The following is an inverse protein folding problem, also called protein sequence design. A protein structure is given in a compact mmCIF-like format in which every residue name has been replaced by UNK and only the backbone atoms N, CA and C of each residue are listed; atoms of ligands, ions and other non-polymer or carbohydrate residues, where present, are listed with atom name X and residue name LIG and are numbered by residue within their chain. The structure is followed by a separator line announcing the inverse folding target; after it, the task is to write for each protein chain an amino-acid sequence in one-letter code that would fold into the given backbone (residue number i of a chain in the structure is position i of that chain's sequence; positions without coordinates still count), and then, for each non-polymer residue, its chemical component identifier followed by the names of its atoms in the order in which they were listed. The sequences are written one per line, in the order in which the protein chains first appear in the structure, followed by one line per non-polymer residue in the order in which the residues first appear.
data_IF_835890291699
#
_entry.id   IF_835890291699
#
_cell.length_a   1.000
_cell.length_b   1.000
_cell.length_c   1.000
_cell.angle_alpha   90.00
_cell.angle_beta   90.00
_cell.angle_gamma   90.00
#
_symmetry.space_group_name_H-M   'P 1'
#
loop_
_entity.id
_entity.type
_entity.pdbx_description
1 polymer ?
#
# COMPACT_ATOMS: atom_id res chain seq x y z
N UNK A 1 -17.85 12.21 15.91
CA UNK A 1 -18.78 10.93 15.57
C UNK A 1 -19.06 10.90 13.79
N UNK A 2 -18.59 9.74 13.70
CA UNK A 2 -18.73 8.72 12.41
C UNK A 2 -19.83 8.95 11.43
N UNK A 3 -20.73 9.52 10.84
CA UNK A 3 -21.35 8.94 9.89
C UNK A 3 -21.36 8.92 8.29
N UNK A 4 -21.58 6.92 7.73
CA UNK A 4 -21.63 7.09 5.99
C UNK A 4 -22.76 7.07 5.65
N UNK A 5 -23.20 8.44 4.72
CA UNK A 5 -24.32 8.22 3.86
C UNK A 5 -24.44 10.00 4.13
N UNK A 6 -24.29 10.95 3.09
CA UNK A 6 -24.50 12.29 3.30
C UNK A 6 -26.26 12.40 2.29
N UNK A 7 -26.87 11.34 2.67
CA UNK A 7 -28.32 11.14 1.85
C UNK A 7 -29.29 12.05 2.83
N UNK A 8 -30.62 11.82 2.76
CA UNK A 8 -31.81 12.17 3.25
C UNK A 8 -31.53 12.49 4.70
N UNK A 9 -31.45 11.06 5.45
CA UNK A 9 -31.53 10.76 6.61
C UNK A 9 -30.15 10.92 7.41
N UNK A 10 -29.26 11.20 6.49
CA UNK A 10 -27.30 11.32 7.26
C UNK A 10 -27.48 12.50 7.47
N UNK A 11 -28.11 13.39 6.18
CA UNK A 11 -27.92 15.20 7.03
C UNK A 11 -29.01 15.13 7.92
N UNK A 12 -30.17 14.75 8.11
CA UNK A 12 -31.31 14.91 9.43
C UNK A 12 -30.24 14.79 10.40
N UNK A 13 -29.94 13.42 10.78
CA UNK A 13 -29.11 13.14 12.22
C UNK A 13 -27.58 13.54 12.29
N UNK A 14 -27.36 13.98 10.92
CA UNK A 14 -25.93 14.68 11.24
C UNK A 14 -26.65 16.58 12.17
N UNK A 15 -27.17 16.97 11.40
CA UNK A 15 -28.21 18.37 12.03
C UNK A 15 -28.36 17.87 13.35
N UNK A 16 -28.74 17.40 14.07
CA UNK A 16 -29.51 16.59 15.33
C UNK A 16 -28.26 16.59 16.04
N UNK A 17 -27.17 15.89 15.87
CA UNK A 17 -26.57 15.68 16.15
C UNK A 17 -25.37 17.21 16.36
N UNK A 18 -25.35 17.69 15.78
CA UNK A 18 -24.39 18.62 15.33
C UNK A 18 -24.80 20.22 16.82
N UNK A 19 -26.37 19.86 16.61
CA UNK A 19 -27.19 20.69 17.43
C UNK A 19 -27.08 20.08 18.87
N UNK A 20 -26.80 19.19 19.09
CA UNK A 20 -26.58 18.88 20.68
C UNK A 20 -24.89 19.00 20.83
N UNK A 21 -24.10 19.59 20.07
CA UNK A 21 -22.98 20.03 20.58
C UNK A 21 -21.58 18.78 20.29
N UNK A 22 -22.46 17.85 19.25
CA UNK A 22 -21.39 16.51 18.85
C UNK A 22 -20.72 17.02 17.60
N UNK A 23 -19.38 16.65 17.49
CA UNK A 23 -18.59 17.31 16.37
C UNK A 23 -19.13 15.41 15.20
N UNK A 24 -19.50 16.22 14.07
CA UNK A 24 -19.58 14.64 12.94
C UNK A 24 -19.06 15.39 11.88
N UNK A 25 -18.36 13.70 11.57
CA UNK A 25 -17.56 13.41 10.20
C UNK A 25 -18.13 12.84 9.44
N UNK A 26 -18.86 13.36 8.44
CA UNK A 26 -19.92 12.78 7.07
C UNK A 26 -18.82 12.47 6.49
N UNK A 27 -18.76 11.05 5.78
CA UNK A 27 -18.37 10.47 4.84
C UNK A 27 -19.23 9.77 3.80
N UNK A 28 -19.14 10.33 2.38
CA UNK A 28 -20.11 9.71 1.55
C UNK A 28 -19.21 9.99 0.06
N UNK A 29 -19.84 8.94 -0.86
CA UNK A 29 -19.17 8.56 -2.00
C UNK A 29 -19.45 9.92 -3.21
N UNK A 30 -20.74 10.42 -2.88
CA UNK A 30 -21.39 11.58 -3.84
C UNK A 30 -20.17 13.09 -3.66
N UNK A 31 -19.90 13.89 -4.93
CA UNK A 31 -18.86 14.63 -4.52
C UNK A 31 -19.89 15.98 -3.37
N UNK A 32 -20.83 15.68 -3.25
CA UNK A 32 -22.39 17.03 -2.82
C UNK A 32 -23.25 16.17 -1.75
N UNK A 33 -23.46 16.29 -0.69
CA UNK A 33 -24.55 15.81 -0.28
C UNK A 33 -25.65 16.08 -0.54
N UNK A 34 -26.73 14.77 -0.72
CA UNK A 34 -28.32 14.92 -1.14
C UNK A 34 -28.08 14.84 -2.90
N UNK A 35 -26.53 14.32 -3.16
CA UNK A 35 -26.60 14.81 -4.96
C UNK A 35 -27.01 13.97 -6.10
N UNK A 36 -28.01 12.97 -5.57
CA UNK A 36 -28.89 12.03 -6.16
C UNK A 36 -30.17 12.22 -6.13
N UNK A 37 -30.43 13.55 -4.96
CA UNK A 37 -32.00 13.81 -4.95
C UNK A 37 -32.45 15.43 -4.82
N UNK A 38 -31.36 16.16 -5.43
CA UNK A 38 -31.24 17.43 -5.31
C UNK A 38 -30.64 17.99 -6.25
N UNK A 39 -30.90 19.24 -6.88
CA UNK A 39 -29.61 20.16 -7.55
C UNK A 39 -28.35 20.37 -6.88
N UNK A 40 -27.09 20.64 -7.54
CA UNK A 40 -26.09 20.81 -6.76
C UNK A 40 -26.07 22.14 -6.29
N UNK A 41 -26.95 23.14 -6.44
CA UNK A 41 -26.95 24.63 -5.49
C UNK A 41 -27.63 23.75 -4.42
N UNK A 42 -28.74 23.13 -4.16
CA UNK A 42 -29.17 22.81 -3.14
C UNK A 42 -28.27 22.25 -1.69
N UNK A 43 -27.35 21.08 -2.78
CA UNK A 43 -26.60 20.28 -2.36
C UNK A 43 -24.99 21.03 -1.43
N UNK A 44 -24.58 22.37 -2.13
CA UNK A 44 -23.66 23.32 -1.67
C UNK A 44 -24.33 23.75 -0.72
N UNK A 45 -25.78 24.71 -0.55
CA UNK A 45 -26.21 25.24 0.45
C UNK A 45 -26.26 24.22 2.19
N UNK A 46 -26.79 23.07 1.63
CA UNK A 46 -26.91 22.18 2.53
C UNK A 46 -25.61 22.07 3.14
N UNK A 47 -24.51 21.71 2.58
CA UNK A 47 -23.46 21.20 2.91
C UNK A 47 -22.57 23.06 3.60
N UNK A 48 -22.51 23.51 3.05
CA UNK A 48 -22.86 24.73 4.41
C UNK A 48 -23.09 25.29 5.28
N UNK A 49 -24.24 25.06 5.45
CA UNK A 49 -25.35 25.12 6.51
C UNK A 49 -24.52 24.21 7.62
N UNK A 50 -24.65 22.75 7.12
CA UNK A 50 -24.27 21.93 8.69
C UNK A 50 -22.62 21.99 8.73
N UNK A 51 -21.82 22.43 7.80
CA UNK A 51 -20.80 23.12 8.00
C UNK A 51 -20.61 23.63 9.02
N UNK A 52 -21.57 24.54 9.09
CA UNK A 52 -21.41 25.83 9.72
C UNK A 52 -22.00 25.68 11.45
N UNK A 53 -22.70 24.35 11.52
CA UNK A 53 -22.78 23.77 12.99
C UNK A 53 -21.76 22.95 13.34
N UNK A 54 -20.95 22.35 12.56
CA UNK A 54 -19.73 21.49 13.25
C UNK A 54 -19.59 20.23 12.84
N UNK A 55 -20.75 19.69 11.63
CA UNK A 55 -20.37 19.05 10.75
C UNK A 55 -19.15 19.19 9.75
N UNK A 56 -17.86 18.12 10.08
CA UNK A 56 -16.52 17.90 8.86
C UNK A 56 -17.26 17.35 7.62
N UNK A 57 -16.74 17.47 6.61
CA UNK A 57 -16.90 16.63 5.40
C UNK A 57 -16.04 16.22 4.39
N UNK A 58 -16.35 14.60 4.38
CA UNK A 58 -14.75 13.47 3.52
C UNK A 58 -15.77 13.22 2.27
N UNK A 59 -15.85 14.00 1.62
CA UNK A 59 -16.81 13.63 0.50
C UNK A 59 -16.10 13.02 -1.05
N UNK A 60 -16.80 12.16 -1.73
CA UNK A 60 -15.77 11.72 -2.90
C UNK A 60 -14.69 10.39 -2.21
N UNK A 61 -15.25 10.63 -1.28
CA UNK A 61 -14.20 8.95 -0.78
C UNK A 61 -15.01 8.24 0.19
N UNK A 62 -14.49 6.78 0.22
CA UNK A 62 -15.11 5.99 1.51
C UNK A 62 -14.27 5.59 2.34
N UNK A 63 -14.91 4.67 3.35
CA UNK A 63 -14.06 4.01 4.44
C UNK A 63 -13.06 3.29 4.13
N UNK A 64 -11.96 2.95 3.95
CA UNK A 64 -10.73 1.76 3.74
C UNK A 64 -11.25 0.96 4.96
N UNK A 65 -11.28 1.81 5.97
CA UNK A 65 -10.82 0.59 7.32
C UNK A 65 -11.90 1.08 8.47
N UNK A 66 -12.19 0.16 9.58
CA UNK A 66 -12.78 0.59 10.98
C UNK A 66 -11.76 -0.19 11.73
N UNK A 67 -11.15 0.28 12.75
CA UNK A 67 -10.10 -0.29 13.71
C UNK A 67 -10.58 0.26 15.58
N UNK A 68 -10.66 -1.14 16.19
CA UNK A 68 -10.92 -0.59 17.41
C UNK A 68 -10.05 -0.33 18.18
N UNK A 69 -9.65 1.11 18.61
CA UNK A 69 -8.66 1.51 19.93
C UNK A 69 -9.03 1.05 21.08
N UNK A 70 -9.14 -0.03 21.58
CA UNK A 70 -9.12 -0.46 22.86
C UNK A 70 -10.64 0.15 23.48
N UNK A 71 -10.59 0.67 24.42
CA UNK A 71 -12.42 0.95 24.98
C UNK A 71 -12.33 2.02 24.80
N UNK A 72 -11.47 3.26 24.22
CA UNK A 72 -11.40 4.50 23.53
C UNK A 72 -12.06 5.04 22.28
N UNK A 73 -12.83 3.92 21.61
CA UNK A 73 -13.29 4.32 20.53
C UNK A 73 -12.61 3.55 19.37
N UNK A 74 -13.38 4.44 17.93
CA UNK A 74 -13.21 3.75 16.85
C UNK A 74 -12.34 4.46 15.59
N UNK A 75 -11.21 3.82 15.06
CA UNK A 75 -10.70 4.84 13.99
C UNK A 75 -11.08 4.22 12.86
N UNK A 76 -11.07 5.26 12.05
CA UNK A 76 -11.79 5.11 10.74
C UNK A 76 -10.70 5.97 9.56
N UNK A 77 -10.39 5.34 9.20
CA UNK A 77 -9.09 5.55 7.74
C UNK A 77 -9.87 5.59 6.41
N UNK A 78 -9.87 6.64 5.80
CA UNK A 78 -10.25 6.87 4.30
C UNK A 78 -9.46 6.43 3.19
N UNK A 79 -10.36 5.77 2.08
CA UNK A 79 -9.86 5.72 0.82
C UNK A 79 -8.64 6.63 0.21
N UNK A 80 -7.69 6.44 -0.42
CA UNK A 80 -6.62 7.60 -0.45
C UNK A 80 -6.30 7.05 -2.31
N UNK A 81 -7.44 6.43 -2.92
CA UNK A 81 -6.87 6.54 -4.19
C UNK A 81 -6.60 4.91 -4.72
N UNK A 82 -5.60 4.37 -3.59
CA UNK A 82 -4.71 3.13 -3.68
C UNK A 82 -5.72 2.13 -3.48
N UNK A 83 -5.17 0.56 -4.17
CA UNK A 83 -5.71 -0.68 -4.07
C UNK A 83 -5.28 -1.24 -3.00
N UNK A 84 -6.08 -2.64 -2.36
CA UNK A 84 -5.65 -3.53 -0.75
C UNK A 84 -4.53 -3.42 -1.29
N UNK A 85 -4.14 -4.47 -2.75
CA UNK A 85 -2.97 -4.71 -3.05
C UNK A 85 -1.58 -4.03 -2.79
N UNK A 86 -1.44 -2.39 -3.64
CA UNK A 86 -0.66 -1.35 -3.35
C UNK A 86 -0.59 -1.15 -1.58
N UNK A 87 -1.46 -0.97 -0.96
CA UNK A 87 -1.74 -0.58 0.60
C UNK A 87 -0.88 -1.95 1.72
N UNK A 88 -0.94 -3.26 0.91
CA UNK A 88 -0.52 -4.10 1.49
C UNK A 88 1.18 -3.95 1.19
N UNK A 89 1.47 -3.28 0.10
CA UNK A 89 2.77 -3.58 -0.31
C UNK A 89 3.38 -2.39 1.00
N UNK A 90 2.89 -1.33 1.12
CA UNK A 90 3.04 -0.23 2.11
C UNK A 90 3.04 -0.87 3.64
N UNK A 91 2.23 -1.32 3.65
CA UNK A 91 1.82 -1.83 5.58
C UNK A 91 2.82 -2.88 5.80
N UNK A 92 3.09 -3.83 5.06
CA UNK A 92 3.80 -5.18 4.98
C UNK A 92 5.29 -4.54 5.17
N UNK A 93 5.58 -4.21 4.50
CA UNK A 93 6.87 -3.12 4.31
C UNK A 93 7.67 -2.72 5.60
N UNK A 94 6.52 -2.10 6.25
CA UNK A 94 7.00 -0.76 7.53
C UNK A 94 6.95 -2.13 8.47
N UNK A 95 6.14 -2.99 8.79
CA UNK A 95 5.58 -4.01 9.64
C UNK A 95 7.03 -5.11 9.62
N UNK A 96 7.13 -5.72 8.61
CA UNK A 96 8.51 -6.40 8.75
C UNK A 96 9.81 -5.68 8.75
N UNK A 97 10.29 -4.79 8.05
CA UNK A 97 11.77 -4.09 8.65
C UNK A 97 11.19 -3.34 9.62
N UNK A 98 10.04 -3.02 10.63
CA UNK A 98 10.21 -2.56 11.99
C UNK A 98 10.77 -1.41 11.52
N UNK A 99 10.27 -0.53 10.48
CA UNK A 99 11.00 0.85 10.13
C UNK A 99 9.56 1.44 9.92
N UNK A 100 9.44 3.22 9.84
CA UNK A 100 8.68 4.38 8.54
C UNK A 100 9.22 4.13 7.89
N UNK A 101 9.56 3.10 6.69
CA UNK A 101 9.75 3.10 5.22
C UNK A 101 8.58 4.31 4.37
N UNK A 102 9.34 5.20 3.90
CA UNK A 102 8.46 5.95 2.57
C UNK A 102 7.92 4.87 1.62
N UNK A 103 7.13 4.14 0.91
CA UNK A 103 6.77 3.30 0.33
C UNK A 103 5.90 3.92 -0.42
N UNK A 104 5.39 3.87 -1.88
CA UNK A 104 4.25 4.07 -3.06
C UNK A 104 4.42 2.64 -3.80
N UNK A 105 3.49 2.23 -4.40
CA UNK A 105 3.02 1.21 -5.15
C UNK A 105 2.03 1.07 -5.94
N UNK A 106 2.52 0.83 -7.42
CA UNK A 106 1.69 0.73 -8.38
C UNK A 106 1.17 -1.15 -8.76
N UNK A 107 -0.01 -1.78 -8.49
CA UNK A 107 0.24 -2.99 -8.61
C UNK A 107 -0.89 -3.16 -9.83
N UNK A 108 0.05 -3.91 -10.81
CA UNK A 108 -0.89 -4.83 -12.58
C UNK A 108 -0.47 -5.39 -12.69
N UNK A 109 -1.94 -6.17 -13.02
CA UNK A 109 -1.68 -7.65 -13.33
C UNK A 109 -1.47 -7.67 -15.05
N UNK A 110 -0.34 -8.47 -15.64
CA UNK A 110 -0.11 -8.56 -16.58
C UNK A 110 -0.35 -10.08 -17.02
N UNK A 111 -0.66 -10.60 -18.31
CA UNK A 111 -0.95 -11.73 -18.71
C UNK A 111 0.63 -12.94 -18.56
N UNK A 112 0.82 -12.90 -17.69
CA UNK A 112 1.79 -13.93 -16.91
C UNK A 112 1.54 -14.74 -16.13
N UNK A 113 1.80 -16.32 -16.04
CA UNK A 113 1.18 -17.27 -15.42
C UNK A 113 1.64 -17.36 -13.81
N UNK A 114 2.98 -16.85 -13.49
CA UNK A 114 3.84 -17.25 -12.50
C UNK A 114 4.69 -16.24 -12.98
N UNK A 115 5.32 -15.90 -11.78
CA UNK A 115 7.03 -14.83 -11.75
C UNK A 115 6.34 -13.40 -11.32
N UNK A 116 5.37 -13.03 -10.44
CA UNK A 116 5.56 -11.75 -9.90
C UNK A 116 7.39 -10.47 -10.55
N UNK A 117 6.98 -9.75 -10.70
CA UNK A 117 7.87 -8.77 -11.13
C UNK A 117 7.57 -7.52 -10.89
N UNK A 118 8.65 -6.79 -10.55
CA UNK A 118 8.61 -5.52 -9.52
C UNK A 118 10.02 -4.55 -10.34
N UNK A 119 9.90 -3.58 -10.64
CA UNK A 119 10.62 -2.58 -10.94
C UNK A 119 10.49 -1.52 -9.97
N UNK A 120 11.98 -1.31 -9.02
CA UNK A 120 11.87 -0.99 -7.71
C UNK A 120 12.81 0.23 -8.18
N UNK A 121 12.73 1.65 -7.76
CA UNK A 121 13.37 2.98 -7.56
C UNK A 121 13.74 2.97 -5.74
N UNK A 122 14.37 2.67 -5.39
CA UNK A 122 14.89 2.78 -4.10
C UNK A 122 15.95 4.04 -3.82
N UNK A 123 15.24 4.95 -2.43
CA UNK A 123 16.31 6.24 -2.15
C UNK A 123 17.04 5.94 -0.64
N UNK A 124 18.32 6.51 -0.96
CA UNK A 124 19.10 6.11 0.05
C UNK A 124 19.42 7.63 0.89
N UNK A 125 19.62 7.57 2.53
CA UNK A 125 20.27 8.76 2.70
C UNK A 125 21.54 8.98 2.54
N UNK A 126 22.60 8.11 1.70
CA UNK A 126 23.67 7.95 1.36
C UNK A 126 23.87 8.21 -0.24
N UNK A 127 25.14 8.73 -0.93
CA UNK A 127 24.91 8.22 -2.15
C UNK A 127 25.32 6.44 -2.21
N UNK A 128 25.30 5.84 -3.26
CA UNK A 128 24.89 4.57 -3.43
C UNK A 128 25.66 4.10 -4.69
N UNK A 129 26.28 2.82 -5.08
CA UNK A 129 26.89 2.52 -6.39
C UNK A 129 26.60 0.97 -6.53
N UNK A 130 26.15 0.54 -7.49
CA UNK A 130 25.50 -0.70 -8.17
C UNK A 130 26.27 -1.59 -7.90
N UNK A 131 28.03 -1.42 -7.52
CA UNK A 131 28.83 -2.35 -7.52
C UNK A 131 28.28 -2.81 -5.81
N UNK A 132 27.91 -1.77 -5.17
CA UNK A 132 27.89 -1.53 -3.66
C UNK A 132 26.66 -2.32 -3.16
N UNK A 133 25.91 -2.15 -4.13
CA UNK A 133 24.57 -2.96 -3.85
C UNK A 133 24.41 -4.72 -4.27
N UNK A 134 25.56 -4.84 -5.67
CA UNK A 134 25.57 -6.02 -6.16
C UNK A 134 26.08 -6.74 -4.65
N UNK A 135 27.13 -6.38 -4.56
CA UNK A 135 28.08 -7.37 -2.95
C UNK A 135 26.88 -7.28 -2.21
N UNK A 136 26.22 -6.63 -1.68
CA UNK A 136 25.56 -6.83 -0.67
C UNK A 136 24.71 -7.48 -1.27
N UNK A 137 23.36 -7.68 -2.35
CA UNK A 137 22.90 -8.83 -2.80
C UNK A 137 23.35 -9.95 -3.00
N UNK A 138 24.17 -9.74 -3.40
CA UNK A 138 24.99 -11.65 -3.36
C UNK A 138 25.26 -12.13 -2.07
N UNK A 139 25.55 -11.44 -1.14
CA UNK A 139 26.02 -12.02 0.33
C UNK A 139 24.25 -12.35 0.77
N UNK A 140 23.29 -11.95 0.41
CA UNK A 140 21.88 -11.88 0.57
C UNK A 140 21.44 -13.74 0.24
N UNK A 141 20.80 -14.32 1.71
CA UNK A 141 20.58 -15.50 1.52
C UNK A 141 19.18 -15.78 0.69
N UNK A 142 19.03 -16.76 -0.14
CA UNK A 142 18.42 -16.95 -0.87
C UNK A 142 17.93 -15.61 -1.93
N UNK A 143 19.13 -15.02 -2.08
CA UNK A 143 18.80 -13.83 -3.24
C UNK A 143 19.80 -14.15 -4.52
N UNK A 144 19.70 -14.62 -5.92
CA UNK A 144 20.43 -14.60 -7.21
C UNK A 144 20.35 -13.69 -8.21
N UNK A 145 21.56 -13.47 -8.19
CA UNK A 145 21.76 -12.16 -8.52
C UNK A 145 22.29 -12.72 -9.73
N UNK A 146 21.39 -11.97 -11.21
CA UNK A 146 21.18 -12.41 -12.80
C UNK A 146 21.81 -10.30 -13.27
N UNK A 147 22.49 -9.80 -13.35
CA UNK A 147 22.96 -8.57 -13.66
C UNK A 147 23.91 -8.74 -14.62
N UNK A 148 23.56 -9.19 -16.25
CA UNK A 148 24.77 -8.38 -17.33
C UNK A 148 23.74 -8.05 -18.07
N UNK A 149 23.34 -6.97 -18.44
CA UNK A 149 22.42 -6.45 -19.56
C UNK A 149 23.10 -6.50 -20.89
N UNK A 150 24.37 -6.19 -21.02
CA UNK A 150 25.15 -6.16 -22.46
C UNK A 150 25.21 -7.83 -22.91
N UNK A 151 24.78 -8.84 -22.06
CA UNK A 151 24.07 -9.87 -23.00
C UNK A 151 23.02 -10.56 -22.76
N UNK A 152 21.73 -9.26 -22.43
CA UNK A 152 20.53 -9.43 -22.01
C UNK A 152 20.19 -10.41 -21.00
N UNK A 153 21.10 -10.71 -20.22
CA UNK A 153 21.13 -11.58 -18.71
C UNK A 153 20.57 -10.52 -17.78
N UNK A 154 19.21 -10.92 -17.50
CA UNK A 154 18.56 -10.52 -16.11
C UNK A 154 17.52 -11.47 -16.03
N UNK A 155 16.54 -11.53 -14.77
CA UNK A 155 15.73 -11.87 -14.44
C UNK A 155 14.66 -12.42 -15.27
N UNK A 156 14.12 -12.97 -15.80
CA UNK A 156 12.70 -12.87 -16.29
C UNK A 156 11.36 -14.11 -16.06
N UNK A 157 10.24 -13.33 -15.81
CA UNK A 157 9.57 -14.35 -15.33
C UNK A 157 9.45 -15.62 -15.13
N UNK A 158 9.53 -16.09 -16.85
CA UNK A 158 9.47 -17.65 -17.31
C UNK A 158 10.55 -18.30 -16.12
N UNK A 159 12.03 -17.17 -16.55
CA UNK A 159 12.89 -18.49 -16.05
C UNK A 159 12.89 -18.34 -14.63
N UNK A 160 12.10 -18.00 -13.40
CA UNK A 160 12.14 -18.07 -11.86
C UNK A 160 11.15 -19.12 -11.58
N UNK A 161 10.27 -19.41 -12.49
CA UNK A 161 9.04 -20.88 -12.52
C UNK A 161 9.59 -21.88 -11.49
N UNK A 162 8.89 -22.27 -10.68
CA UNK A 162 9.45 -23.22 -9.71
C UNK A 162 10.89 -23.22 -8.69
N UNK A 163 11.54 -21.99 -8.97
CA UNK A 163 12.19 -21.64 -8.23
C UNK A 163 11.83 -20.97 -6.58
N UNK A 164 13.32 -20.95 -5.74
CA UNK A 164 12.68 -21.07 -4.44
C UNK A 164 13.94 -19.91 -4.09
N UNK A 165 14.23 -19.28 -5.19
CA UNK A 165 15.08 -18.13 -4.66
C UNK A 165 14.38 -17.04 -5.34
N UNK A 166 14.77 -15.57 -4.70
CA UNK A 166 14.30 -14.16 -5.26
C UNK A 166 15.56 -13.83 -6.61
N UNK A 167 15.43 -12.97 -7.52
CA UNK A 167 16.22 -12.77 -8.65
C UNK A 167 16.38 -11.42 -8.64
N UNK A 168 17.27 -11.38 -8.99
CA UNK A 168 17.42 -9.11 -8.64
C UNK A 168 18.45 -9.81 -10.21
N UNK A 169 18.40 -8.54 -10.72
CA UNK A 169 18.88 -7.84 -12.03
C UNK A 169 18.99 -6.26 -12.30
N UNK A 170 19.06 -6.04 -13.59
CA UNK A 170 19.37 -4.85 -13.84
C UNK A 170 19.63 -3.15 -12.93
N UNK A 171 20.19 -3.67 -12.28
CA UNK A 171 21.12 -2.53 -10.66
C UNK A 171 21.62 -1.58 -11.54
N UNK A 172 21.22 -0.65 -11.12
CA UNK A 172 22.01 0.40 -11.38
C UNK A 172 21.65 1.84 -10.80
N UNK A 173 22.74 2.97 -10.63
CA UNK A 173 22.03 4.42 -10.30
C UNK A 173 20.99 4.74 -11.21
N UNK A 174 20.26 5.83 -10.42
CA UNK A 174 19.70 7.06 -11.57
C UNK A 174 20.34 7.61 -11.84
N UNK A 175 19.70 8.53 -13.18
CA UNK A 175 20.76 8.96 -14.07
C UNK A 175 20.99 10.84 -13.63
N UNK A 176 19.89 11.02 -12.35
CA UNK A 176 20.40 12.34 -12.33
C UNK A 176 20.20 12.42 -10.45
N UNK A 177 20.55 11.72 -9.62
CA UNK A 177 20.66 11.64 -8.41
C UNK A 177 21.47 9.95 -7.91
N UNK A 178 22.58 10.60 -6.77
CA UNK A 178 23.83 9.63 -7.08
C UNK A 178 23.22 8.36 -5.58
N UNK A 179 22.04 8.85 -4.82
CA UNK A 179 21.86 8.58 -3.86
C UNK A 179 20.25 7.56 -3.95
N UNK A 180 19.49 7.39 -5.17
CA UNK A 180 18.74 6.19 -5.75
C UNK A 180 18.90 5.55 -6.85
N UNK A 181 18.67 4.27 -6.35
CA UNK A 181 19.20 2.90 -7.16
C UNK A 181 17.73 2.37 -7.75
N UNK A 182 18.10 1.55 -8.90
CA UNK A 182 16.90 1.13 -9.44
C UNK A 182 17.33 -0.27 -9.95
N UNK A 183 16.48 -1.00 -9.77
CA UNK A 183 16.38 -2.65 -9.67
C UNK A 183 15.33 -3.30 -10.41
N UNK A 184 15.78 -4.40 -11.07
CA UNK A 184 13.92 -5.33 -11.46
C UNK A 184 14.45 -6.88 -10.23
N UNK A 185 13.34 -7.06 -10.05
CA UNK A 185 13.22 -8.47 -9.16
C UNK A 185 11.96 -9.58 -9.04
N UNK A 186 12.26 -10.61 -9.80
CA UNK A 186 11.02 -11.45 -9.66
C UNK A 186 11.56 -12.47 -8.82
N UNK A 187 10.52 -13.14 -8.50
CA UNK A 187 10.29 -14.29 -8.05
C UNK A 187 8.89 -15.28 -8.14
N UNK A 188 8.71 -16.67 -8.34
CA UNK A 188 7.58 -17.23 -8.26
C UNK A 188 6.68 -16.77 -6.81
N UNK A 189 5.39 -16.32 -6.99
CA UNK A 189 4.58 -15.64 -6.50
C UNK A 189 3.98 -17.02 -5.51
N UNK A 190 3.81 -18.21 -6.13
CA UNK A 190 3.12 -19.46 -5.23
C UNK A 190 4.47 -19.91 -4.68
N UNK A 191 5.60 -19.91 -5.16
CA UNK A 191 6.97 -20.50 -4.43
C UNK A 191 7.47 -19.55 -2.87
N UNK A 192 7.91 -18.27 -3.64
CA UNK A 192 8.41 -17.61 -2.34
C UNK A 192 7.93 -16.53 -1.88
N UNK A 193 6.76 -16.39 -2.85
CA UNK A 193 5.11 -15.42 -2.52
C UNK A 193 4.50 -15.82 -1.61
N UNK A 194 4.52 -17.39 -1.52
CA UNK A 194 3.29 -18.13 -0.01
C UNK A 194 4.32 -19.54 0.02
N UNK A 195 4.16 -20.50 -0.63
CA UNK A 195 4.44 -21.72 -0.24
C UNK A 195 6.10 -21.99 0.45
N UNK A 196 7.20 -21.63 0.23
CA UNK A 196 8.14 -22.00 -0.01
C UNK A 196 8.91 -20.87 1.54
N UNK A 197 8.22 -19.59 1.55
CA UNK A 197 7.87 -19.15 2.97
C UNK A 197 7.33 -19.62 3.71
N UNK A 198 6.37 -19.93 3.86
CA UNK A 198 5.71 -20.71 5.15
C UNK A 198 6.61 -22.12 5.20
N UNK A 199 7.10 -22.97 4.65
CA UNK A 199 8.36 -23.33 5.11
C UNK A 199 9.05 -23.22 5.50
N UNK A 200 9.43 -21.94 5.04
CA UNK A 200 11.14 -21.74 5.62
C UNK A 200 11.04 -21.13 6.99
N UNK A 201 9.38 -20.53 7.23
CA UNK A 201 8.85 -20.31 8.64
C UNK A 201 9.21 -21.15 9.71
N UNK A 202 8.44 -22.27 9.06
CA UNK A 202 8.08 -23.59 10.22
C UNK A 202 9.61 -24.19 10.44
N UNK A 203 10.49 -23.95 9.52
CA UNK A 203 11.86 -24.89 9.61
C UNK A 203 12.92 -23.67 10.73
N UNK A 204 12.55 -22.60 10.54
CA UNK A 204 13.41 -21.13 11.34
C UNK A 204 12.83 -21.36 12.67
N UNK A 205 11.57 -21.58 13.08
CA UNK A 205 10.72 -22.35 14.02
C UNK A 205 11.22 -23.44 14.94
N UNK A 206 11.61 -24.69 14.14
CA UNK A 206 12.19 -25.77 14.42
C UNK A 206 13.55 -25.04 15.19
N UNK A 207 14.66 -24.94 14.35
CA UNK A 207 15.54 -24.38 14.74
C UNK A 207 15.50 -23.74 15.76
N UNK A 208 14.60 -22.78 16.36
CA UNK A 208 14.40 -22.30 17.66
C UNK A 208 13.98 -22.75 18.80
N UNK A 209 13.64 -24.02 18.45
CA UNK A 209 13.12 -24.87 19.70
C UNK A 209 13.79 -26.13 20.32
N UNK A 210 15.12 -26.31 19.41
CA UNK A 210 16.23 -27.33 19.60
C UNK A 210 15.26 -28.58 19.31
N UNK A 211 14.38 -28.39 18.58
CA UNK A 211 14.26 -30.30 18.33
C UNK A 211 14.37 -30.36 16.54
#
# INVERSE_FOLDING_TARGET
MVLLGAGLIGCEFANDLAQRGYRVDMIDLAPLPLGRLVPPEIGRAMQEALAALGVDWHLATSVATVDRNGDDGLTVTLDNGYTKEEMKMVNETKKIMHKDIEVSATCVRVPVLRGHSEALSIWFEKDITAEAAREALYNGKNIEVIDNPQNSEYPMPITVVDKDETFVGRIRKDIYKDNILHMWVVADNLRVGAATNAVRIALKWLEMEDI
#
